data_IF_064664664270
#
_entry.id   IF_064664664270
#
_cell.length_a   1.000
_cell.length_b   1.000
_cell.length_c   1.000
_cell.angle_alpha   90.00
_cell.angle_beta   90.00
_cell.angle_gamma   90.00
#
_symmetry.space_group_name_H-M   'P 1'
#
loop_
_entity.id
_entity.type
_entity.pdbx_description
1 polymer ?
#
# COMPACT_ATOMS: atom_id res chain seq x y z
N UNK A 1 -16.40 -37.78 -18.62
CA UNK A 1 -15.21 -38.44 -18.96
C UNK A 1 -14.47 -38.36 -17.75
N UNK A 2 -13.06 -38.76 -17.80
CA UNK A 2 -11.46 -39.01 -16.63
C UNK A 2 -10.75 -38.61 -17.12
N UNK A 3 -9.73 -37.35 -16.44
CA UNK A 3 -9.00 -37.07 -16.63
C UNK A 3 -8.21 -36.27 -15.72
N UNK A 4 -6.75 -36.76 -15.86
CA UNK A 4 -6.02 -36.08 -14.69
C UNK A 4 -6.31 -34.53 -14.38
N UNK A 5 -6.17 -33.65 -13.88
CA UNK A 5 -6.09 -32.25 -13.71
C UNK A 5 -5.01 -31.51 -12.58
N UNK A 6 -4.30 -30.86 -12.82
CA UNK A 6 -3.75 -29.68 -12.09
C UNK A 6 -4.13 -28.52 -11.82
N UNK A 7 -4.39 -28.76 -10.40
CA UNK A 7 -5.04 -27.34 -9.54
C UNK A 7 -3.88 -26.91 -8.70
N UNK A 8 -2.69 -27.13 -9.12
CA UNK A 8 -1.96 -26.32 -8.12
C UNK A 8 -1.55 -24.71 -8.39
N UNK A 9 -2.00 -23.97 -9.52
CA UNK A 9 -2.21 -22.84 -9.69
C UNK A 9 -3.03 -22.02 -8.69
N UNK A 10 -3.90 -23.39 -7.77
CA UNK A 10 -4.85 -22.47 -6.87
C UNK A 10 -4.86 -23.30 -5.78
N UNK A 11 -4.94 -24.15 -5.77
CA UNK A 11 -4.41 -25.21 -4.29
C UNK A 11 -3.09 -25.08 -3.97
N UNK A 12 -2.01 -24.90 -4.64
CA UNK A 12 -1.01 -25.37 -4.46
C UNK A 12 -0.30 -26.06 -4.11
N UNK A 13 -0.86 -27.10 -4.73
CA UNK A 13 -0.66 -28.71 -4.01
C UNK A 13 0.23 -29.24 -5.61
N UNK A 14 1.25 -29.46 -5.71
CA UNK A 14 1.81 -30.15 -6.97
C UNK A 14 1.85 -31.38 -7.55
N UNK A 15 0.52 -32.12 -6.78
CA UNK A 15 0.07 -33.34 -7.17
C UNK A 15 -0.59 -33.08 -8.33
N UNK A 16 -1.29 -33.44 -9.12
CA UNK A 16 -2.14 -33.61 -10.45
C UNK A 16 -3.20 -34.93 -9.38
N UNK A 17 -4.81 -33.76 -9.89
CA UNK A 17 -5.58 -34.81 -9.26
C UNK A 17 -6.76 -35.71 -10.64
N UNK A 18 -6.61 -36.97 -10.56
CA UNK A 18 -8.07 -37.53 -11.32
C UNK A 18 -9.25 -37.09 -11.07
N UNK A 19 -10.15 -36.21 -12.01
CA UNK A 19 -11.08 -36.27 -11.84
C UNK A 19 -12.25 -37.21 -12.76
N UNK A 20 -13.37 -37.26 -12.25
CA UNK A 20 -14.42 -38.91 -12.92
C UNK A 20 -15.55 -37.23 -13.21
N UNK A 21 -16.72 -38.28 -13.76
CA UNK A 21 -17.98 -37.57 -13.85
C UNK A 21 -18.55 -37.69 -12.63
N UNK A 22 -18.96 -36.55 -12.74
CA UNK A 22 -20.00 -35.71 -11.48
C UNK A 22 -18.76 -35.02 -10.85
N UNK A 23 -17.66 -34.86 -11.07
CA UNK A 23 -16.15 -33.98 -9.99
C UNK A 23 -16.17 -32.52 -10.18
N UNK A 24 -16.38 -31.65 -9.63
CA UNK A 24 -16.08 -30.35 -9.51
C UNK A 24 -14.59 -30.31 -10.07
N UNK A 25 -14.60 -29.01 -11.07
CA UNK A 25 -13.02 -28.49 -11.43
C UNK A 25 -13.18 -26.84 -11.26
N UNK A 26 -12.39 -26.73 -11.02
CA UNK A 26 -11.66 -25.19 -10.72
C UNK A 26 -11.60 -24.40 -11.80
N UNK A 27 -12.05 -23.26 -12.06
CA UNK A 27 -11.59 -22.36 -12.91
C UNK A 27 -10.23 -21.90 -12.66
N UNK A 28 -9.46 -22.23 -14.13
CA UNK A 28 -7.64 -22.02 -14.03
C UNK A 28 -6.92 -23.35 -13.98
N UNK A 29 -7.51 -24.50 -13.56
CA UNK A 29 -6.53 -25.59 -13.36
C UNK A 29 -6.84 -26.11 -15.05
N UNK A 30 -5.48 -27.00 -15.07
CA UNK A 30 -5.04 -27.62 -16.45
C UNK A 30 -4.97 -29.33 -16.55
N UNK A 31 -5.76 -28.99 -17.87
CA UNK A 31 -6.08 -30.81 -17.99
C UNK A 31 -4.98 -31.26 -18.41
N UNK A 32 -3.95 -32.30 -17.66
CA UNK A 32 -2.55 -32.67 -18.17
C UNK A 32 -2.89 -33.93 -18.35
N UNK A 33 -3.52 -34.71 -18.42
CA UNK A 33 -4.39 -36.24 -18.56
C UNK A 33 -4.60 -36.28 -19.88
N UNK A 34 -4.26 -37.43 -20.73
CA UNK A 34 -4.46 -37.53 -22.31
C UNK A 34 -5.93 -37.60 -22.46
N UNK A 35 -6.75 -37.30 -22.48
CA UNK A 35 -8.32 -37.32 -22.65
C UNK A 35 -8.63 -36.45 -22.24
N UNK A 36 -9.66 -35.76 -23.34
CA UNK A 36 -10.90 -34.79 -23.38
C UNK A 36 -11.71 -34.72 -22.43
N UNK A 37 -11.69 -33.88 -21.74
CA UNK A 37 -12.90 -33.61 -20.37
C UNK A 37 -13.98 -32.48 -21.21
N UNK A 38 -15.09 -32.80 -20.87
CA UNK A 38 -16.51 -32.00 -20.96
C UNK A 38 -17.01 -31.49 -19.97
N UNK A 39 -16.88 -30.09 -19.52
CA UNK A 39 -17.55 -29.77 -18.28
C UNK A 39 -18.62 -28.54 -18.52
N UNK A 40 -19.14 -29.00 -17.50
CA UNK A 40 -20.41 -27.96 -17.43
C UNK A 40 -20.17 -26.54 -16.46
N UNK A 41 -20.23 -25.36 -17.43
CA UNK A 41 -19.82 -24.09 -16.16
C UNK A 41 -20.98 -23.90 -15.27
N UNK A 42 -20.74 -24.11 -14.17
CA UNK A 42 -21.66 -24.12 -12.61
C UNK A 42 -21.83 -22.65 -12.42
N UNK A 43 -20.44 -21.72 -12.76
CA UNK A 43 -20.34 -20.04 -12.23
C UNK A 43 -19.77 -19.58 -13.31
N UNK A 44 -20.45 -18.37 -13.46
CA UNK A 44 -20.02 -17.19 -14.14
C UNK A 44 -18.77 -16.47 -13.64
N UNK A 45 -17.61 -15.90 -14.66
CA UNK A 45 -16.57 -15.59 -14.86
C UNK A 45 -16.20 -14.75 -13.77
N UNK A 46 -17.40 -13.94 -13.10
CA UNK A 46 -17.40 -12.82 -11.73
C UNK A 46 -17.31 -13.69 -10.54
N UNK A 47 -17.60 -14.84 -10.65
CA UNK A 47 -18.06 -15.60 -9.03
C UNK A 47 -16.74 -16.87 -9.09
N UNK A 48 -15.54 -16.98 -10.51
CA UNK A 48 -14.36 -18.02 -10.59
C UNK A 48 -13.77 -18.00 -9.56
N UNK A 49 -13.07 -18.87 -8.90
CA UNK A 49 -11.59 -18.92 -7.80
C UNK A 49 -10.57 -17.51 -8.62
N UNK A 50 -10.32 -17.52 -9.44
CA UNK A 50 -9.70 -17.15 -10.23
C UNK A 50 -9.88 -15.12 -10.13
N UNK A 51 -11.02 -14.41 -10.01
CA UNK A 51 -11.84 -13.46 -9.86
C UNK A 51 -11.50 -13.27 -8.60
N UNK A 52 -12.05 -14.15 -7.57
CA UNK A 52 -11.86 -13.80 -6.36
C UNK A 52 -9.95 -13.30 -5.81
N UNK A 53 -9.52 -13.86 -6.17
CA UNK A 53 -8.11 -14.31 -6.30
C UNK A 53 -7.67 -12.76 -6.71
N UNK A 54 -8.00 -12.43 -7.56
CA UNK A 54 -7.63 -10.71 -7.96
C UNK A 54 -8.30 -9.55 -7.39
N UNK A 55 -9.64 -10.29 -7.03
CA UNK A 55 -10.12 -8.98 -6.08
C UNK A 55 -9.56 -8.74 -4.54
N UNK A 56 -9.19 -9.97 -4.10
CA UNK A 56 -8.35 -10.26 -2.85
C UNK A 56 -6.98 -9.82 -2.84
N UNK A 57 -6.36 -9.54 -3.97
CA UNK A 57 -4.87 -9.23 -4.09
C UNK A 57 -5.22 -7.62 -4.35
N UNK A 58 -5.91 -7.11 -5.28
CA UNK A 58 -6.34 -5.42 -5.52
C UNK A 58 -7.06 -4.82 -3.91
N UNK A 59 -7.73 -5.50 -3.04
CA UNK A 59 -7.62 -5.35 -1.85
C UNK A 59 -6.46 -4.66 -0.86
N UNK A 60 -6.02 -5.94 -1.12
CA UNK A 60 -4.35 -5.90 -0.52
C UNK A 60 -3.67 -4.91 -0.80
N UNK A 61 -3.20 -4.87 -1.99
CA UNK A 61 -2.52 -3.50 -2.24
C UNK A 61 -3.01 -2.24 -1.93
N UNK A 62 -4.47 -2.35 -2.35
CA UNK A 62 -5.25 -0.97 -1.51
C UNK A 62 -4.73 -0.59 -0.14
N UNK A 63 -3.93 -1.22 0.53
CA UNK A 63 -3.71 -0.76 1.69
C UNK A 63 -2.42 -0.32 1.88
N UNK A 64 -2.70 1.26 1.73
CA UNK A 64 -1.62 1.87 2.21
C UNK A 64 -0.65 1.36 3.11
N UNK A 65 0.76 1.05 2.90
CA UNK A 65 1.75 0.83 4.20
C UNK A 65 1.66 1.42 5.33
N UNK A 66 1.81 0.86 6.94
CA UNK A 66 1.08 1.09 8.16
C UNK A 66 2.35 2.39 8.40
N UNK A 67 3.66 2.15 7.57
CA UNK A 67 4.47 3.27 7.90
C UNK A 67 4.49 4.46 7.30
N UNK A 68 3.95 4.72 6.10
CA UNK A 68 3.43 5.81 5.52
C UNK A 68 2.14 6.48 6.45
N UNK A 69 1.19 6.07 7.00
CA UNK A 69 0.11 6.59 7.89
C UNK A 69 0.74 6.87 9.23
N UNK A 70 1.49 6.87 9.81
CA UNK A 70 2.74 7.07 10.68
C UNK A 70 2.97 8.45 10.36
N UNK A 71 3.74 8.59 9.00
CA UNK A 71 4.32 10.14 9.19
C UNK A 71 3.34 10.88 8.79
N UNK A 72 2.60 10.73 7.55
CA UNK A 72 1.01 10.95 7.49
C UNK A 72 0.49 12.11 8.57
N UNK A 73 0.54 11.25 9.12
CA UNK A 73 -0.68 11.44 10.56
C UNK A 73 0.60 12.40 11.39
N UNK A 74 1.82 12.12 11.88
CA UNK A 74 2.62 13.09 12.44
C UNK A 74 2.52 14.90 11.73
N UNK A 75 2.92 14.39 10.07
CA UNK A 75 2.37 15.71 9.50
C UNK A 75 1.89 16.52 9.45
N UNK A 76 0.47 15.75 9.48
CA UNK A 76 -1.10 16.22 9.87
C UNK A 76 -1.29 17.18 10.93
N UNK A 77 -0.74 17.04 12.06
CA UNK A 77 -0.92 17.54 13.25
C UNK A 77 0.38 18.49 13.76
N UNK A 78 1.78 18.66 12.98
CA UNK A 78 2.01 19.11 13.39
C UNK A 78 2.27 20.36 12.43
N UNK A 79 2.01 20.32 11.34
CA UNK A 79 1.56 21.83 10.46
C UNK A 79 1.18 22.45 11.06
N UNK A 80 -0.40 22.07 11.51
CA UNK A 80 -1.32 23.38 11.92
C UNK A 80 -0.96 23.86 12.91
N UNK A 81 -0.31 22.60 14.16
CA UNK A 81 0.44 23.13 15.27
C UNK A 81 1.75 24.49 15.19
N UNK A 82 2.52 24.35 14.46
CA UNK A 82 3.45 25.14 14.16
C UNK A 82 2.72 26.41 13.61
N UNK A 83 1.84 26.51 12.27
CA UNK A 83 1.09 27.74 11.63
C UNK A 83 0.36 28.14 12.80
N UNK A 84 -0.50 27.40 13.97
CA UNK A 84 -1.24 28.19 15.20
C UNK A 84 -0.51 29.34 15.73
N UNK A 85 0.72 28.69 16.26
CA UNK A 85 2.08 29.35 16.80
C UNK A 85 2.12 30.41 16.25
N UNK A 86 2.87 30.20 15.22
CA UNK A 86 3.78 31.46 14.39
C UNK A 86 2.26 32.81 14.10
N UNK A 87 1.05 32.17 14.10
CA UNK A 87 0.18 32.90 13.93
C UNK A 87 -0.04 33.86 14.92
N UNK A 88 -0.30 33.18 16.47
CA UNK A 88 -0.32 33.91 17.67
C UNK A 88 1.23 34.90 17.94
N UNK A 89 1.90 34.42 17.65
CA UNK A 89 3.14 34.72 17.88
C UNK A 89 3.69 36.41 16.80
N UNK A 90 2.76 36.56 16.01
CA UNK A 90 2.66 37.83 15.47
C UNK A 90 1.12 38.73 15.61
N UNK A 91 0.44 38.44 15.61
CA UNK A 91 -1.06 38.68 16.37
C UNK A 91 -0.95 39.27 17.93
N UNK A 92 0.14 38.58 18.86
CA UNK A 92 -0.29 38.89 20.45
C UNK A 92 0.23 40.50 20.33
N UNK A 93 1.85 40.46 20.04
CA UNK A 93 2.77 41.79 19.94
C UNK A 93 2.45 42.96 19.57
N UNK A 94 1.22 42.45 18.65
CA UNK A 94 0.82 43.96 18.10
C UNK A 94 -0.55 44.68 19.09
N UNK A 95 -0.74 43.97 20.15
CA UNK A 95 -1.05 44.76 21.12
C UNK A 95 -0.61 45.82 22.13
N UNK A 96 0.74 45.07 21.86
CA UNK A 96 1.89 45.96 23.04
C UNK A 96 2.53 47.09 22.23
N UNK A 97 2.50 47.57 21.31
CA UNK A 97 3.03 48.66 20.40
C UNK A 97 3.22 48.21 18.99
N UNK A 98 3.40 49.39 17.80
CA UNK A 98 3.96 49.11 16.53
C UNK A 98 5.01 48.76 16.40
N UNK A 99 5.83 49.02 17.16
CA UNK A 99 8.01 48.81 17.13
C UNK A 99 7.70 47.32 17.50
N UNK A 100 7.25 46.75 18.98
CA UNK A 100 7.28 45.34 19.26
C UNK A 100 6.30 44.23 18.35
N UNK A 101 5.59 44.99 17.77
CA UNK A 101 4.68 44.32 16.84
C UNK A 101 5.87 44.01 15.47
N UNK A 102 6.08 44.74 14.84
CA UNK A 102 7.11 44.50 13.61
C UNK A 102 8.16 43.77 14.14
N UNK A 103 8.72 43.78 15.51
CA UNK A 103 10.38 42.27 15.80
C UNK A 103 9.51 41.43 16.17
N UNK A 104 8.43 41.07 16.47
CA UNK A 104 7.85 39.67 16.69
C UNK A 104 7.46 39.44 15.50
N UNK A 105 6.83 39.85 14.08
CA UNK A 105 6.44 39.65 13.44
C UNK A 105 7.44 39.04 12.31
N UNK A 106 8.86 39.63 12.12
CA UNK A 106 9.98 39.10 12.20
C UNK A 106 10.77 37.61 12.59
N UNK A 107 10.49 37.94 13.89
CA UNK A 107 10.76 36.32 14.51
C UNK A 107 9.70 35.43 14.08
N UNK A 108 8.34 35.59 14.28
CA UNK A 108 7.44 34.43 13.90
C UNK A 108 7.87 34.10 12.44
N UNK A 109 7.76 34.60 11.38
CA UNK A 109 8.17 34.71 10.34
C UNK A 109 9.81 33.84 9.84
N UNK A 110 10.73 34.01 10.65
CA UNK A 110 11.66 32.73 10.77
C UNK A 110 11.41 31.50 11.49
N UNK A 111 10.28 31.51 12.64
CA UNK A 111 10.17 30.54 13.10
C UNK A 111 9.46 29.16 12.25
N UNK A 112 8.59 30.05 10.96
CA UNK A 112 8.26 29.46 10.07
C UNK A 112 8.65 29.09 9.03
N UNK A 113 9.77 29.79 9.02
CA UNK A 113 10.86 29.19 7.98
C UNK A 113 11.67 28.06 8.66
N UNK A 114 12.34 27.77 9.70
CA UNK A 114 12.87 26.61 11.07
C UNK A 114 11.87 25.75 10.48
N UNK A 115 11.07 25.74 11.15
CA UNK A 115 9.98 24.32 10.70
C UNK A 115 9.51 24.12 9.61
N UNK A 116 10.22 24.23 8.77
CA UNK A 116 9.47 23.25 7.42
C UNK A 116 10.31 21.74 7.67
N UNK A 117 9.52 20.95 7.88
CA UNK A 117 9.75 19.46 8.25
C UNK A 117 10.49 19.25 6.61
N UNK A 118 11.05 19.52 6.09
CA UNK A 118 11.46 19.16 4.63
C UNK A 118 12.25 17.95 4.51
N UNK A 119 13.40 17.95 5.80
CA UNK A 119 13.70 16.70 5.68
C UNK A 119 13.32 15.38 6.27
N UNK A 120 11.85 15.70 7.03
CA UNK A 120 10.99 14.43 7.72
C UNK A 120 10.48 14.11 6.61
N UNK A 121 10.01 14.43 5.32
CA UNK A 121 9.09 14.12 4.52
C UNK A 121 9.31 13.25 3.26
N UNK A 122 11.15 14.25 3.09
CA UNK A 122 11.97 12.90 2.32
C UNK A 122 13.14 11.33 2.94
N UNK A 123 12.68 11.66 4.44
CA UNK A 123 13.47 10.69 5.21
C UNK A 123 12.86 9.07 4.84
N UNK A 124 11.59 9.01 4.65
CA UNK A 124 10.86 7.68 4.70
C UNK A 124 11.10 7.05 3.03
N UNK A 125 10.27 7.57 1.58
CA UNK A 125 10.48 7.45 0.94
C UNK A 125 11.95 6.87 -0.23
N UNK A 126 12.93 7.83 0.79
CA UNK A 126 14.38 7.32 0.35
C UNK A 126 15.21 6.51 1.44
N UNK A 127 14.78 5.95 2.31
CA UNK A 127 14.91 4.80 3.33
C UNK A 127 14.06 3.75 2.44
N UNK A 128 12.85 4.13 2.35
CA UNK A 128 12.38 2.78 1.66
C UNK A 128 13.00 2.53 0.52
N UNK A 129 13.12 2.93 -0.56
CA UNK A 129 13.65 2.60 -1.83
C UNK A 129 15.13 2.27 -1.82
N UNK A 130 16.10 2.96 -0.81
CA UNK A 130 17.49 2.60 -0.57
C UNK A 130 17.15 0.98 0.03
N UNK A 131 15.97 0.52 0.98
CA UNK A 131 15.92 -0.81 1.74
C UNK A 131 15.44 -1.53 0.34
N UNK A 132 14.91 -1.46 -0.15
CA UNK A 132 14.66 -2.50 -1.32
C UNK A 132 15.79 -2.51 -2.63
N UNK A 133 16.39 -1.26 -2.48
CA UNK A 133 18.25 -1.61 -3.73
C UNK A 133 18.47 -2.56 -3.23
N UNK A 134 18.84 -2.59 -1.30
CA UNK A 134 19.56 -3.34 -0.71
C UNK A 134 19.26 -4.76 -1.12
N UNK A 135 18.56 -5.08 -0.40
CA UNK A 135 17.01 -6.36 -0.85
C UNK A 135 17.26 -6.94 -1.80
N UNK A 136 16.92 -5.90 -3.28
CA UNK A 136 17.47 -6.44 -4.41
C UNK A 136 18.66 -7.22 -4.85
N UNK A 137 19.49 -6.61 -4.23
CA UNK A 137 21.12 -6.66 -4.60
C UNK A 137 21.32 -8.13 -3.86
N UNK A 138 20.65 -8.18 -3.31
CA UNK A 138 21.03 -9.91 -2.28
C UNK A 138 20.14 -10.92 -2.77
N UNK A 139 19.62 -10.77 -4.14
CA UNK A 139 18.76 -11.54 -4.28
C UNK A 139 17.37 -11.91 -3.65
N UNK A 140 17.09 -10.78 -2.78
CA UNK A 140 15.51 -10.81 -2.20
C UNK A 140 14.77 -10.19 -3.02
N UNK A 141 13.40 -10.53 -2.98
CA UNK A 141 12.48 -10.01 -3.94
C UNK A 141 11.63 -9.58 -2.81
N UNK A 142 11.29 -8.19 -2.41
CA UNK A 142 10.21 -7.85 -1.50
C UNK A 142 8.61 -7.69 -2.52
N UNK A 143 7.79 -7.93 -2.35
CA UNK A 143 6.51 -8.10 -3.21
C UNK A 143 5.73 -7.23 -2.44
N UNK A 144 5.91 -5.45 -1.90
CA UNK A 144 4.41 -4.96 -1.39
C UNK A 144 5.51 -3.69 -1.05
N UNK A 145 4.87 -2.19 -1.53
CA UNK A 145 4.99 -0.94 -1.03
C UNK A 145 3.88 -0.55 -0.39
#
# INVERSE_FOLDING_TARGET
>A
GRSTVDESSLTGEARPVDKKAEDEVSGGSINVGMSRLLVRTTSTVEDSAVSRLIRLVEEAQSNRSPTEKIVDAFARTYTPAVVAMAGLMCTIPWFWGREVGRYWTLNGLIIIVIACPCALTISTPVTYAAGLAATAQKGGIVKGG
#
